data_IF_686218313127
#
_entry.id   IF_686218313127
#
_cell.length_a   1.000
_cell.length_b   1.000
_cell.length_c   1.000
_cell.angle_alpha   90.00
_cell.angle_beta   90.00
_cell.angle_gamma   90.00
#
_symmetry.space_group_name_H-M   'P 1'
#
loop_
_entity.id
_entity.type
_entity.pdbx_description
1 polymer ?
#
# COMPACT_ATOMS: atom_id res chain seq x y z
N UNK A 1 -16.71 9.06 -2.86
CA UNK A 1 -16.13 9.50 -3.65
C UNK A 1 -15.56 7.48 -4.46
N UNK A 2 -14.69 7.30 -5.34
CA UNK A 2 -14.52 5.66 -5.81
C UNK A 2 -13.86 5.41 -4.70
N UNK A 3 -12.83 5.66 -4.11
CA UNK A 3 -12.51 5.14 -2.52
C UNK A 3 -12.69 4.85 -1.18
N UNK A 4 -14.21 5.69 -1.81
CA UNK A 4 -14.86 5.40 -0.59
C UNK A 4 -15.45 4.36 -0.38
N UNK A 5 -16.29 4.21 -2.15
CA UNK A 5 -16.81 2.68 -2.57
C UNK A 5 -15.97 1.75 -2.40
N UNK A 6 -14.97 1.80 -2.55
CA UNK A 6 -13.57 0.66 -2.53
C UNK A 6 -12.99 0.38 -1.01
N UNK A 7 -13.35 1.00 -0.23
CA UNK A 7 -12.97 1.10 1.34
C UNK A 7 -14.36 0.62 1.87
N UNK A 8 -15.22 1.10 0.98
CA UNK A 8 -16.57 0.47 2.21
C UNK A 8 -17.58 -1.09 1.82
N UNK A 9 -17.00 -1.25 0.44
CA UNK A 9 -17.56 -2.73 -0.08
C UNK A 9 -17.52 -4.03 0.71
N UNK A 10 -15.67 -3.91 0.49
CA UNK A 10 -15.53 -5.84 0.94
C UNK A 10 -16.08 -5.46 2.85
N UNK A 11 -16.11 -4.05 3.35
CA UNK A 11 -16.53 -4.40 4.34
C UNK A 11 -18.22 -4.96 4.68
N UNK A 12 -19.01 -4.19 4.17
CA UNK A 12 -20.20 -4.43 3.56
C UNK A 12 -20.57 -5.72 3.46
N UNK A 13 -19.49 -6.40 2.50
CA UNK A 13 -19.96 -7.43 1.51
C UNK A 13 -19.16 -8.93 2.91
N UNK A 14 -18.36 -8.21 3.61
CA UNK A 14 -17.95 -9.48 5.06
C UNK A 14 -18.76 -9.18 6.32
N UNK A 15 -19.64 -8.41 6.17
CA UNK A 15 -20.46 -8.36 7.26
C UNK A 15 -22.20 -8.69 7.00
N UNK A 16 -22.17 -8.26 5.65
CA UNK A 16 -23.23 -9.27 4.97
C UNK A 16 -23.24 -11.05 4.57
N UNK A 17 -21.88 -11.28 4.49
CA UNK A 17 -21.75 -12.45 4.42
C UNK A 17 -21.52 -13.23 5.72
N UNK A 18 -21.85 -12.49 6.94
CA UNK A 18 -21.00 -13.47 8.29
C UNK A 18 -20.36 -13.55 8.72
N UNK A 19 -19.35 -13.02 8.05
CA UNK A 19 -17.34 -13.14 8.22
C UNK A 19 -16.79 -11.84 9.11
N UNK A 20 -18.03 -11.21 9.59
CA UNK A 20 -17.14 -9.48 10.11
C UNK A 20 -18.35 -9.28 11.07
N UNK A 21 -18.30 -9.08 12.37
CA UNK A 21 -19.22 -8.11 12.92
C UNK A 21 -19.55 -6.80 12.34
N UNK A 22 -20.35 -6.44 12.59
CA UNK A 22 -21.12 -5.26 12.13
C UNK A 22 -20.72 -3.28 12.67
N UNK A 23 -19.65 -4.20 13.93
CA UNK A 23 -18.51 -2.73 14.08
C UNK A 23 -17.47 -2.55 13.06
N UNK A 24 -17.04 -3.58 12.14
CA UNK A 24 -16.24 -3.06 11.03
C UNK A 24 -16.59 -2.18 10.16
N UNK A 25 -18.00 -2.04 10.29
CA UNK A 25 -18.63 -0.39 9.07
C UNK A 25 -17.92 0.62 9.84
N UNK A 26 -18.11 0.59 11.27
CA UNK A 26 -17.98 2.02 11.90
C UNK A 26 -16.47 2.69 11.39
N UNK A 27 -15.44 1.91 11.23
CA UNK A 27 -14.11 2.14 10.51
C UNK A 27 -14.13 2.56 9.15
N UNK A 28 -15.14 2.80 8.70
CA UNK A 28 -15.87 3.07 7.32
C UNK A 28 -14.99 4.79 7.43
N UNK A 29 -16.19 5.65 8.82
CA UNK A 29 -15.72 6.93 8.91
C UNK A 29 -14.62 7.14 9.43
N UNK A 30 -14.57 6.64 10.31
CA UNK A 30 -13.25 6.36 11.34
C UNK A 30 -12.14 6.96 10.04
N UNK A 31 -11.75 6.08 8.86
CA UNK A 31 -11.09 6.29 7.86
C UNK A 31 -11.20 7.34 7.16
N UNK A 32 -12.84 7.25 6.69
CA UNK A 32 -12.60 7.95 5.28
C UNK A 32 -13.39 9.28 5.31
N UNK A 33 -13.75 9.76 6.74
CA UNK A 33 -13.56 11.07 6.87
C UNK A 33 -12.29 11.72 6.78
N UNK A 34 -11.69 11.50 8.12
CA UNK A 34 -9.67 11.89 8.43
C UNK A 34 -9.48 12.38 6.77
N UNK A 35 -9.27 11.40 6.17
CA UNK A 35 -8.78 11.34 4.41
C UNK A 35 -9.46 12.81 3.90
N UNK A 36 -10.79 12.66 3.98
CA UNK A 36 -11.46 13.82 3.47
C UNK A 36 -11.31 15.10 3.70
N UNK A 37 -11.39 15.25 5.69
CA UNK A 37 -11.22 16.47 6.43
C UNK A 37 -9.74 16.60 5.37
N UNK A 38 -8.54 16.00 5.29
CA UNK A 38 -6.83 16.19 5.15
C UNK A 38 -6.63 16.92 3.51
N UNK A 39 -8.08 16.43 3.08
CA UNK A 39 -7.67 17.17 1.42
C UNK A 39 -8.43 18.36 1.58
N UNK A 40 -9.42 18.62 2.06
CA UNK A 40 -10.08 20.33 2.55
C UNK A 40 -9.01 21.04 2.63
N UNK A 41 -8.01 20.09 3.73
CA UNK A 41 -7.43 21.51 4.07
C UNK A 41 -6.24 21.15 3.81
N UNK A 42 -5.82 20.64 2.92
CA UNK A 42 -4.86 20.51 1.69
C UNK A 42 -5.03 21.65 0.51
N UNK A 43 -6.85 21.01 0.14
CA UNK A 43 -6.89 22.26 -0.94
C UNK A 43 -7.20 23.73 -0.56
N UNK A 44 -7.21 24.32 0.46
CA UNK A 44 -7.47 25.44 1.65
C UNK A 44 -6.27 26.27 1.21
N UNK A 45 -4.79 25.47 1.05
CA UNK A 45 -3.70 25.67 1.11
C UNK A 45 -3.16 25.97 0.02
N UNK A 46 -3.67 25.08 -0.83
CA UNK A 46 -3.08 25.02 -2.65
C UNK A 46 -3.70 26.41 -3.15
N UNK A 47 -5.09 26.19 -2.88
CA UNK A 47 -5.80 27.11 -3.63
C UNK A 47 -5.42 29.03 -2.80
N UNK A 48 -5.03 28.80 -1.55
CA UNK A 48 -4.59 30.21 -1.00
C UNK A 48 -2.57 30.47 -1.65
N UNK A 49 -2.21 29.21 -2.27
CA UNK A 49 -0.95 29.65 -2.38
C UNK A 49 -1.00 29.95 -4.39
N UNK A 50 -1.97 28.97 -5.03
CA UNK A 50 -2.20 29.50 -6.20
C UNK A 50 -2.63 30.77 -6.71
N UNK A 51 -3.48 31.34 -5.95
CA UNK A 51 -4.10 32.91 -5.75
C UNK A 51 -2.77 33.91 -5.85
N UNK A 52 -1.87 33.53 -4.74
CA UNK A 52 -0.93 34.75 -4.66
C UNK A 52 -0.21 35.14 -5.66
N UNK A 53 0.43 36.80 -5.83
CA UNK A 53 0.72 36.60 -6.99
C UNK A 53 2.35 36.38 -7.13
N UNK A 54 3.33 36.56 -7.80
CA UNK A 54 4.68 36.51 -8.06
C UNK A 54 5.29 37.23 -6.50
N UNK A 55 4.59 38.16 -6.30
CA UNK A 55 5.85 39.72 -5.57
C UNK A 55 4.93 39.25 -4.09
N UNK A 56 4.10 38.65 -4.23
CA UNK A 56 3.70 38.11 -2.77
C UNK A 56 3.90 36.68 -2.03
N UNK A 57 5.04 36.05 -2.91
CA UNK A 57 6.08 35.22 -1.85
C UNK A 57 7.09 35.86 -1.16
N UNK A 58 7.54 35.35 -0.10
CA UNK A 58 8.60 35.65 0.50
C UNK A 58 10.16 34.67 -0.38
N UNK A 59 9.68 33.25 -1.43
CA UNK A 59 10.78 32.93 -1.52
C UNK A 59 9.76 32.52 -2.96
N UNK A 60 10.64 32.85 -3.87
CA UNK A 60 10.17 32.67 -5.50
C UNK A 60 10.03 30.84 -5.42
N UNK A 61 10.90 30.15 -4.59
CA UNK A 61 10.94 28.60 -5.00
C UNK A 61 9.94 27.68 -3.91
N UNK A 62 8.80 28.73 -3.29
CA UNK A 62 8.03 27.81 -1.99
C UNK A 62 6.89 27.22 -3.08
N UNK A 63 6.22 27.76 -4.06
CA UNK A 63 5.62 26.81 -4.89
C UNK A 63 5.95 25.80 -5.43
N UNK A 64 7.35 25.86 -6.20
CA UNK A 64 7.43 24.59 -6.28
C UNK A 64 8.33 23.08 -4.62
N UNK A 65 8.49 23.97 -4.08
CA UNK A 65 8.94 22.93 -2.83
C UNK A 65 7.52 22.23 -2.74
N UNK A 66 6.32 23.63 -2.39
CA UNK A 66 5.37 23.18 -2.21
C UNK A 66 4.42 21.94 -3.16
N UNK A 67 4.69 22.02 -4.20
CA UNK A 67 4.69 21.19 -5.71
C UNK A 67 4.92 20.15 -5.07
N UNK A 68 6.37 19.54 -5.13
CA UNK A 68 7.02 18.45 -5.08
C UNK A 68 6.46 17.96 -3.72
N UNK A 69 6.77 18.33 -2.16
CA UNK A 69 6.36 17.51 -1.34
C UNK A 69 5.11 16.97 -1.55
N UNK A 70 4.21 17.79 -2.49
CA UNK A 70 2.91 16.92 -1.60
C UNK A 70 2.27 16.51 -3.20
N UNK A 71 3.13 16.37 -3.76
CA UNK A 71 2.83 15.51 -5.43
C UNK A 71 2.36 14.10 -5.36
N UNK A 72 2.11 13.27 -4.29
CA UNK A 72 1.90 12.13 -3.94
C UNK A 72 0.49 12.04 -3.36
N UNK A 73 -0.13 13.66 -2.88
CA UNK A 73 -1.40 13.48 -2.26
C UNK A 73 -2.47 13.82 -3.35
N UNK A 74 -2.36 14.65 -4.53
CA UNK A 74 -3.42 14.62 -5.86
C UNK A 74 -3.54 13.40 -6.30
N UNK A 75 -2.48 12.56 -6.27
CA UNK A 75 -2.21 10.98 -6.74
C UNK A 75 -3.18 9.99 -5.80
N UNK A 76 -3.89 10.65 -4.99
CA UNK A 76 -4.23 9.88 -3.87
C UNK A 76 -3.13 8.47 -3.18
N UNK A 77 -1.70 8.96 -3.17
CA UNK A 77 -0.65 7.91 -2.64
C UNK A 77 -0.58 8.56 -1.10
N UNK A 78 -1.11 9.33 -0.89
CA UNK A 78 -0.47 10.14 0.92
C UNK A 78 -1.87 9.34 2.36
N UNK A 79 -2.47 9.11 1.30
CA UNK A 79 -3.80 8.39 2.35
C UNK A 79 -2.72 7.08 3.57
N UNK A 80 -3.00 7.51 4.56
CA UNK A 80 -2.57 6.51 5.77
C UNK A 80 -3.31 6.59 6.81
N UNK A 81 -3.67 5.46 7.17
CA UNK A 81 -4.39 4.85 8.45
C UNK A 81 -4.34 5.05 9.44
N UNK A 82 -4.55 5.87 10.97
CA UNK A 82 -4.30 5.53 12.19
C UNK A 82 -4.25 4.26 12.31
N UNK A 83 -3.77 3.63 13.52
CA UNK A 83 -3.96 2.97 13.98
C UNK A 83 -5.20 2.64 14.79
N UNK A 84 -6.05 1.23 14.60
CA UNK A 84 -7.12 1.29 14.64
C UNK A 84 -7.71 -0.51 15.04
N UNK A 85 -8.44 -0.82 14.99
CA UNK A 85 -9.15 -2.09 14.80
C UNK A 85 -8.60 -3.18 13.73
N UNK A 86 -8.23 -2.22 12.52
CA UNK A 86 -7.70 -2.99 10.64
C UNK A 86 -6.23 -2.37 10.57
N UNK A 87 -5.32 -1.47 11.16
CA UNK A 87 -4.56 -1.21 10.82
C UNK A 87 -3.97 -1.25 12.50
N UNK A 88 -2.52 -2.07 12.73
CA UNK A 88 -1.54 -2.10 13.64
C UNK A 88 -0.99 -0.98 14.10
N UNK A 89 -0.44 -0.67 15.39
CA UNK A 89 0.92 0.08 15.34
C UNK A 89 2.30 -0.82 14.86
N UNK A 90 3.15 0.21 14.19
CA UNK A 90 4.16 0.42 13.26
C UNK A 90 5.13 -0.07 14.57
N UNK A 91 4.87 -1.22 15.25
CA UNK A 91 6.04 -1.67 16.18
C UNK A 91 7.06 -2.18 15.46
N UNK A 92 7.31 -3.12 14.35
CA UNK A 92 8.10 -3.88 13.45
C UNK A 92 8.41 -3.13 12.18
N UNK A 93 8.01 -2.21 11.98
CA UNK A 93 8.14 -1.66 10.74
C UNK A 93 9.40 -1.54 9.72
N UNK A 94 10.15 -1.98 10.51
CA UNK A 94 11.79 -1.97 9.90
C UNK A 94 12.25 -3.13 9.49
N UNK A 95 10.98 -4.44 9.79
CA UNK A 95 11.19 -5.19 9.08
C UNK A 95 10.39 -4.83 7.42
N UNK A 96 9.82 -4.29 6.89
CA UNK A 96 9.44 -3.88 5.81
C UNK A 96 9.30 -2.54 5.58
N UNK A 97 10.64 -2.09 5.33
CA UNK A 97 10.20 -0.31 5.81
C UNK A 97 9.91 0.30 4.53
N UNK A 98 9.91 -0.42 3.02
CA UNK A 98 9.14 -0.13 1.98
C UNK A 98 7.72 -0.24 1.76
N UNK A 99 7.36 -1.16 2.70
CA UNK A 99 5.39 -1.03 2.81
C UNK A 99 4.89 -0.04 4.32
N UNK A 100 5.17 0.72 4.50
CA UNK A 100 4.45 1.82 5.36
C UNK A 100 2.98 1.17 5.90
N UNK A 101 2.70 0.83 6.82
CA UNK A 101 1.40 0.06 7.84
C UNK A 101 0.33 1.38 7.81
N UNK A 102 -0.89 1.17 7.33
CA UNK A 102 -1.79 2.03 6.75
C UNK A 102 -1.72 2.65 5.87
N UNK A 103 -1.08 2.85 4.60
CA UNK A 103 -0.86 3.00 3.54
C UNK A 103 -0.85 1.80 2.58
N UNK A 104 -1.24 2.46 1.70
CA UNK A 104 -1.78 1.38 0.06
C UNK A 104 -0.68 0.20 0.09
N UNK A 105 -0.76 -0.58 -0.23
CA UNK A 105 0.47 -2.00 -0.52
C UNK A 105 1.08 -1.29 -2.35
N UNK A 106 2.04 -0.34 -2.03
CA UNK A 106 3.09 -0.21 -3.04
C UNK A 106 3.32 -1.44 -3.82
N UNK A 107 2.93 -1.87 -5.17
CA UNK A 107 2.99 -2.97 -5.99
C UNK A 107 5.10 -2.79 -6.81
N UNK A 108 6.00 -4.03 -6.51
CA UNK A 108 7.20 -4.03 -7.11
C UNK A 108 6.85 -4.87 -8.32
N UNK A 109 8.18 -4.95 -9.16
CA UNK A 109 7.97 -5.82 -10.13
C UNK A 109 8.60 -7.37 -9.20
N UNK A 110 8.41 -8.27 -9.66
CA UNK A 110 8.98 -9.56 -9.37
C UNK A 110 8.58 -10.61 -10.30
N UNK A 111 9.29 -11.93 -10.19
CA UNK A 111 9.18 -12.96 -11.51
C UNK A 111 8.49 -14.34 -10.68
N UNK A 112 7.36 -14.43 -11.22
CA UNK A 112 7.08 -15.97 -11.07
C UNK A 112 7.53 -17.20 -11.26
N UNK A 113 7.60 -17.83 -9.75
CA UNK A 113 9.01 -19.22 -10.39
C UNK A 113 8.63 -19.77 -11.07
N UNK A 114 7.38 -20.49 -11.36
CA UNK A 114 6.53 -21.28 -11.97
C UNK A 114 6.85 -21.33 -13.44
N UNK A 115 7.15 -19.99 -14.32
CA UNK A 115 7.40 -19.79 -15.68
C UNK A 115 8.32 -18.49 -16.13
N UNK A 116 9.06 -17.56 -14.72
CA UNK A 116 10.11 -17.41 -14.89
C UNK A 116 9.15 -16.01 -15.52
N UNK A 117 7.79 -15.13 -15.15
CA UNK A 117 7.35 -14.23 -16.12
C UNK A 117 7.43 -13.03 -15.19
N UNK A 118 8.02 -12.03 -15.73
CA UNK A 118 8.13 -11.02 -15.27
C UNK A 118 6.86 -10.46 -15.05
N UNK A 119 6.22 -9.27 -13.58
CA UNK A 119 5.26 -9.27 -13.51
C UNK A 119 5.36 -8.26 -12.15
N UNK A 120 3.77 -7.57 -11.92
CA UNK A 120 3.61 -6.78 -10.81
C UNK A 120 3.06 -7.39 -9.59
N UNK A 121 3.76 -7.52 -8.76
CA UNK A 121 3.21 -8.32 -7.48
C UNK A 121 1.82 -7.63 -6.73
N UNK A 122 1.72 -6.25 -6.34
CA UNK A 122 0.60 -6.07 -6.16
C UNK A 122 -1.01 -6.32 -7.65
N UNK A 123 -0.26 -6.77 -8.51
CA UNK A 123 -1.24 -7.05 -9.70
C UNK A 123 -2.41 -8.10 -9.17
N UNK A 124 -1.69 -9.26 -8.25
CA UNK A 124 -2.44 -10.51 -8.11
C UNK A 124 -3.51 -9.77 -6.84
N UNK A 125 -3.55 -8.64 -6.36
CA UNK A 125 -4.40 -8.60 -5.46
C UNK A 125 -5.84 -8.07 -6.31
N UNK A 126 -6.50 -8.88 -6.63
CA UNK A 126 -8.00 -8.14 -7.55
C UNK A 126 -9.31 -8.18 -6.39
N UNK A 127 -9.89 -7.26 -6.59
CA UNK A 127 -10.81 -6.45 -6.12
C UNK A 127 -12.04 -7.73 -5.62
N UNK A 128 -11.63 -8.59 -4.91
CA UNK A 128 -12.52 -9.99 -4.48
C UNK A 128 -12.69 -10.48 -3.25
N UNK A 129 -12.60 -9.31 -2.59
CA UNK A 129 -13.08 -8.85 -0.92
C UNK A 129 -12.15 -10.02 -0.07
N UNK A 130 -11.25 -10.59 -0.68
CA UNK A 130 -9.88 -11.20 -0.22
C UNK A 130 -8.87 -10.63 0.99
N UNK A 131 -8.45 -10.98 1.94
CA UNK A 131 -7.19 -10.52 2.63
C UNK A 131 -5.92 -11.27 1.91
N UNK A 132 -5.07 -10.16 1.74
CA UNK A 132 -3.84 -10.96 1.40
C UNK A 132 -2.24 -10.89 2.71
N UNK A 133 -1.85 -11.98 2.61
CA UNK A 133 -0.39 -12.39 3.41
C UNK A 133 0.45 -12.50 2.00
N UNK A 134 1.32 -11.22 2.68
CA UNK A 134 2.37 -11.24 1.61
C UNK A 134 4.01 -12.40 2.69
N UNK A 135 4.08 -12.84 1.99
CA UNK A 135 5.52 -13.60 3.12
C UNK A 135 6.74 -13.45 2.30
N UNK A 136 7.77 -12.28 2.53
CA UNK A 136 8.51 -12.63 2.37
C UNK A 136 9.76 -13.91 2.89
N UNK A 137 10.35 -14.16 2.43
CA UNK A 137 11.18 -15.66 2.82
C UNK A 137 12.76 -14.75 3.41
N UNK A 138 13.38 -15.24 4.14
CA UNK A 138 14.96 -15.27 4.87
C UNK A 138 15.48 -15.66 3.50
N UNK A 139 17.05 -15.00 2.94
CA UNK A 139 17.81 -15.68 2.02
C UNK A 139 18.23 -16.87 2.40
N UNK A 140 17.91 -17.79 0.70
CA UNK A 140 18.32 -19.05 0.77
C UNK A 140 19.52 -20.07 1.56
N UNK A 141 19.18 -20.54 2.62
CA UNK A 141 20.53 -21.23 3.15
C UNK A 141 21.17 -21.99 2.01
N UNK A 142 22.23 -21.77 2.15
CA UNK A 142 23.60 -22.39 1.49
C UNK A 142 23.28 -23.62 1.13
N UNK A 143 23.56 -24.63 0.12
CA UNK A 143 23.10 -25.78 -0.71
C UNK A 143 23.51 -26.90 1.19
N UNK A 144 23.15 -27.27 1.97
CA UNK A 144 23.89 -28.33 2.49
C UNK A 144 23.18 -29.58 1.89
N UNK A 145 24.37 -30.34 2.45
CA UNK A 145 24.33 -32.03 1.70
C UNK A 145 22.92 -32.78 1.94
N UNK A 146 22.10 -32.48 2.06
CA UNK A 146 20.99 -32.95 2.72
C UNK A 146 19.56 -32.35 1.01
N UNK A 147 20.16 -31.30 0.80
CA UNK A 147 19.26 -30.24 -0.15
C UNK A 147 18.88 -31.30 -1.08
N UNK A 148 17.69 -31.94 -1.63
CA UNK A 148 17.26 -32.60 -2.75
C UNK A 148 17.64 -32.40 -4.31
N UNK A 149 18.01 -30.90 -4.06
CA UNK A 149 18.65 -30.72 -5.41
C UNK A 149 19.57 -30.44 -6.52
N UNK A 150 20.96 -32.09 -5.67
CA UNK A 150 21.36 -31.94 -6.28
C UNK A 150 22.02 -33.92 -6.36
N UNK A 151 21.76 -34.05 -7.64
CA UNK A 151 22.33 -35.34 -8.29
C UNK A 151 21.99 -35.25 -9.15
N UNK A 152 23.18 -34.61 -10.34
CA UNK A 152 23.67 -34.94 -11.24
C UNK A 152 23.47 -36.41 -11.81
N UNK A 153 22.30 -36.92 -12.26
CA UNK A 153 22.54 -38.47 -12.70
C UNK A 153 23.78 -38.79 -13.70
N UNK A 154 24.75 -39.51 -12.70
CA UNK A 154 25.87 -39.79 -13.76
C UNK A 154 25.31 -40.57 -14.93
N UNK A 155 25.51 -40.12 -16.22
CA UNK A 155 25.33 -40.33 -17.47
C UNK A 155 26.28 -41.76 -17.31
N UNK A 156 25.62 -43.08 -17.25
CA UNK A 156 26.46 -44.43 -17.74
C UNK A 156 26.02 -44.69 -19.47
N UNK A 157 27.42 -45.11 -19.51
CA UNK A 157 27.34 -45.68 -21.14
C UNK A 157 27.24 -44.65 -22.37
N UNK A 158 27.56 -45.21 -23.53
CA UNK A 158 28.53 -46.02 -23.88
C UNK A 158 29.53 -45.45 -24.38
#
# INVERSE_FOLDING_TARGET
>A
SLQDGFNLGWKLGHVLEGRSPASLLATYSDERQVVAKNLIDFDKVWSTMMAKKPEEFENPSELEEFYVRTAEFPAGFMTEYAPSMLTAEATHQDLAAGFPIGKRFKSAPVVRVCDANPMHLGHHATADGRWRIYVFADAAAPPTEQSPTEQPTAGQQA
#
